data_IF_779815889860
#
_entry.id   IF_779815889860
#
_cell.length_a   1.000
_cell.length_b   1.000
_cell.length_c   1.000
_cell.angle_alpha   90.00
_cell.angle_beta   90.00
_cell.angle_gamma   90.00
#
_symmetry.space_group_name_H-M   'P 1'
#
loop_
_entity.id
_entity.type
_entity.pdbx_description
1 polymer ?
#
# COMPACT_ATOMS: atom_id res chain seq x y z
N UNK A 1 4.04 -18.99 7.71
CA UNK A 1 2.71 -18.96 6.36
C UNK A 1 1.52 -19.06 6.56
N UNK A 2 0.81 -20.01 7.06
CA UNK A 2 -0.59 -20.13 7.13
C UNK A 2 -1.10 -18.63 7.69
N UNK A 3 -0.64 -18.01 8.52
CA UNK A 3 -1.61 -16.76 8.72
C UNK A 3 -1.68 -15.54 7.57
N UNK A 4 -0.36 -15.46 6.82
CA UNK A 4 0.17 -14.60 6.14
C UNK A 4 -1.29 -14.92 4.62
N UNK A 5 -1.42 -16.40 4.34
CA UNK A 5 -2.19 -17.01 3.45
C UNK A 5 -3.54 -16.70 3.86
N UNK A 6 -4.01 -16.95 4.94
CA UNK A 6 -5.54 -16.61 5.56
C UNK A 6 -5.73 -15.07 5.60
N UNK A 7 -4.90 -14.13 5.99
CA UNK A 7 -4.46 -12.65 5.77
C UNK A 7 -5.05 -12.31 3.98
N UNK A 8 -4.27 -12.76 3.26
CA UNK A 8 -4.29 -12.75 1.38
C UNK A 8 -6.09 -13.00 1.31
N UNK A 9 -6.28 -14.48 1.67
CA UNK A 9 -7.62 -14.94 1.28
C UNK A 9 -8.74 -14.21 1.85
N UNK A 10 -8.94 -13.73 3.09
CA UNK A 10 -9.89 -12.75 3.74
C UNK A 10 -10.20 -11.47 2.95
N UNK A 11 -8.60 -10.69 2.48
CA UNK A 11 -8.68 -9.89 1.61
C UNK A 11 -9.00 -9.59 0.26
N UNK A 12 -8.72 -11.07 -0.20
CA UNK A 12 -9.32 -11.51 -1.51
C UNK A 12 -10.63 -11.74 -1.91
N UNK A 13 -11.26 -12.04 -0.87
CA UNK A 13 -12.57 -12.67 -0.73
C UNK A 13 -13.09 -10.91 -0.26
N UNK A 14 -12.72 -10.13 0.80
CA UNK A 14 -13.54 -8.74 0.71
C UNK A 14 -13.65 -7.88 -0.41
N UNK A 15 -12.20 -7.76 -1.72
CA UNK A 15 -12.38 -7.41 -2.28
C UNK A 15 -12.68 -7.92 -3.67
N UNK A 16 -13.55 -8.71 -3.81
CA UNK A 16 -14.17 -9.84 -4.69
C UNK A 16 -15.68 -9.34 -4.22
N UNK A 17 -16.26 -9.25 -2.78
CA UNK A 17 -17.53 -9.17 -2.40
C UNK A 17 -17.67 -7.59 -2.51
N UNK A 18 -16.93 -6.45 -2.98
CA UNK A 18 -17.15 -5.18 -3.31
C UNK A 18 -17.15 -5.30 -4.70
N UNK A 19 -17.71 -3.86 -5.09
CA UNK A 19 -18.18 -3.17 -6.25
C UNK A 19 -16.53 -3.49 -7.23
N UNK A 20 -16.55 -3.96 -8.21
CA UNK A 20 -15.63 -3.56 -9.35
C UNK A 20 -14.85 -2.29 -9.48
N UNK A 21 -13.76 -1.92 -9.11
CA UNK A 21 -12.98 -0.66 -8.76
C UNK A 21 -11.80 -0.75 -8.02
N UNK A 22 -11.47 0.30 -7.78
CA UNK A 22 -9.92 0.72 -6.92
C UNK A 22 -9.55 0.63 -5.56
N UNK A 23 -9.36 0.35 -5.19
CA UNK A 23 -9.18 0.38 -3.70
C UNK A 23 -7.39 0.35 -3.21
N UNK A 24 -7.53 1.33 -2.30
CA UNK A 24 -6.51 1.82 -1.33
C UNK A 24 -6.35 1.22 -0.15
N UNK A 25 -5.27 0.13 0.17
CA UNK A 25 -5.30 -0.34 1.09
C UNK A 25 -3.58 -0.04 1.94
N UNK A 26 -3.73 -0.04 3.42
CA UNK A 26 -2.36 0.31 4.13
C UNK A 26 -2.88 -1.16 5.07
N UNK A 27 -1.27 -1.50 4.59
CA UNK A 27 -0.80 -2.78 5.31
C UNK A 27 0.17 -3.14 6.34
N UNK A 28 0.39 -3.99 7.17
CA UNK A 28 1.57 -4.42 7.65
C UNK A 28 2.06 -5.40 7.89
N UNK A 29 3.75 -5.82 8.40
CA UNK A 29 4.33 -6.59 8.62
C UNK A 29 5.10 -6.11 10.05
N UNK A 30 4.63 -6.50 11.38
CA UNK A 30 5.93 -6.12 12.24
C UNK A 30 5.60 -4.36 12.65
N UNK A 31 6.83 -3.87 12.19
CA UNK A 31 6.86 -2.21 12.11
C UNK A 31 6.91 -2.08 11.64
N UNK A 32 6.77 -2.75 10.11
CA UNK A 32 6.69 -1.82 8.96
C UNK A 32 5.15 -1.48 8.11
N UNK A 33 4.91 -0.78 7.77
CA UNK A 33 4.02 0.09 7.13
C UNK A 33 3.92 0.30 5.85
N UNK A 34 3.32 -0.11 4.38
CA UNK A 34 3.19 -0.20 3.51
C UNK A 34 1.75 -0.07 2.60
N UNK A 35 1.48 1.00 1.90
CA UNK A 35 0.24 1.24 1.34
C UNK A 35 0.70 0.93 -0.67
N UNK A 36 -0.42 0.37 -0.83
CA UNK A 36 -0.71 -0.11 -1.98
C UNK A 36 -2.33 -0.23 -2.89
N UNK A 37 -2.21 -0.05 -3.77
CA UNK A 37 -3.34 -0.58 -4.81
C UNK A 37 -3.83 -1.37 -5.37
N UNK A 38 -5.36 -1.97 -5.06
CA UNK A 38 -5.78 -2.97 -5.17
C UNK A 38 -6.62 -2.35 -6.15
N UNK A 39 -6.81 -3.21 -8.01
CA UNK A 39 -7.82 -3.13 -8.44
C UNK A 39 -8.33 -4.23 -8.68
N UNK A 40 -9.65 -4.21 -8.45
CA UNK A 40 -10.84 -5.30 -8.79
C UNK A 40 -11.90 -4.90 -10.53
N UNK A 41 -11.50 -6.11 -11.13
CA UNK A 41 -12.61 -5.58 -12.37
C UNK A 41 -13.14 -6.76 -12.54
N UNK A 42 -14.11 -7.30 -10.97
CA UNK A 42 -14.82 -8.14 -11.11
C UNK A 42 -14.75 -9.47 -10.61
N UNK A 43 -15.67 -10.12 -10.16
CA UNK A 43 -15.77 -11.59 -9.28
C UNK A 43 -15.05 -12.70 -9.97
N UNK A 44 -14.07 -12.47 -11.27
CA UNK A 44 -13.66 -14.16 -12.47
C UNK A 44 -12.69 -13.00 -12.55
N UNK A 45 -12.07 -11.56 -12.42
CA UNK A 45 -11.33 -11.32 -12.83
C UNK A 45 -9.89 -11.40 -11.73
N UNK A 46 -8.45 -11.45 -12.14
CA UNK A 46 -7.13 -11.51 -10.89
C UNK A 46 -7.26 -9.95 -10.55
N UNK A 47 -7.26 -10.18 -9.14
CA UNK A 47 -6.84 -9.10 -8.23
C UNK A 47 -5.78 -8.45 -8.43
N UNK A 48 -5.36 -7.32 -9.32
CA UNK A 48 -3.92 -6.96 -9.20
C UNK A 48 -3.78 -5.21 -8.27
N UNK A 49 -2.17 -5.38 -7.78
CA UNK A 49 -1.80 -4.71 -7.30
C UNK A 49 -0.99 -3.82 -8.18
N UNK A 50 -0.83 -2.44 -7.51
CA UNK A 50 -0.25 -1.23 -7.95
C UNK A 50 0.82 -1.09 -7.17
N UNK A 51 1.85 -1.35 -6.83
CA UNK A 51 3.02 -1.38 -6.10
C UNK A 51 4.40 -1.02 -6.58
N UNK A 52 5.40 -0.50 -5.98
CA UNK A 52 6.09 -0.22 -5.62
C UNK A 52 6.90 1.04 -6.97
N UNK A 53 6.23 2.10 -6.38
CA UNK A 53 6.38 2.88 -6.89
C UNK A 53 7.91 3.67 -7.05
N UNK A 54 8.26 4.04 -8.62
CA UNK A 54 9.60 4.38 -9.21
C UNK A 54 9.25 5.33 -10.14
N UNK A 55 9.56 6.74 -9.99
CA UNK A 55 9.86 7.62 -11.02
C UNK A 55 10.66 7.84 -11.98
N UNK A 56 11.71 6.77 -11.60
CA UNK A 56 12.55 6.60 -13.42
C UNK A 56 11.83 5.79 -14.09
N UNK A 57 10.87 4.99 -13.75
CA UNK A 57 9.83 4.03 -14.64
C UNK A 57 8.71 4.36 -15.02
N UNK A 58 8.50 3.90 -16.66
CA UNK A 58 7.38 4.60 -17.12
C UNK A 58 6.42 3.08 -17.72
N UNK A 59 5.32 2.89 -16.77
CA UNK A 59 4.81 3.71 -15.86
C UNK A 59 5.48 3.39 -14.38
N UNK A 60 4.95 4.47 -13.39
CA UNK A 60 6.14 4.78 -12.30
C UNK A 60 5.54 3.66 -11.22
N UNK A 61 4.82 2.60 -11.73
CA UNK A 61 4.65 1.47 -10.85
C UNK A 61 4.51 0.27 -11.13
N UNK A 62 4.78 -0.61 -10.23
CA UNK A 62 4.60 -2.53 -10.88
C UNK A 62 3.40 -2.68 -10.96
N UNK A 63 2.63 -3.89 -11.75
CA UNK A 63 1.53 -4.20 -12.06
C UNK A 63 1.87 -5.70 -11.46
N UNK A 64 1.17 -5.86 -10.39
CA UNK A 64 1.71 -7.43 -9.87
C UNK A 64 -0.11 -8.49 -9.12
N UNK A 65 -0.07 -9.60 -9.50
CA UNK A 65 -0.93 -10.06 -8.70
C UNK A 65 -1.25 -9.99 -7.53
N UNK A 66 -2.44 -9.74 -6.46
CA UNK A 66 -2.74 -9.93 -5.11
C UNK A 66 -1.90 -11.11 -4.45
N UNK A 67 -2.07 -12.10 -4.95
CA UNK A 67 -1.74 -13.26 -4.52
C UNK A 67 0.12 -12.83 -3.85
N UNK A 68 1.40 -12.30 -4.72
CA UNK A 68 2.37 -11.92 -4.79
C UNK A 68 2.92 -10.98 -3.20
N UNK A 69 1.90 -10.35 -2.86
CA UNK A 69 1.63 -9.85 -1.38
C UNK A 69 1.97 -10.21 -0.16
N UNK A 70 2.44 -11.41 -0.07
CA UNK A 70 2.82 -12.55 0.46
C UNK A 70 3.38 -11.91 2.35
N UNK A 71 4.01 -10.57 2.33
CA UNK A 71 4.44 -9.91 3.31
C UNK A 71 3.36 -9.85 4.46
N UNK A 72 2.21 -9.27 3.70
CA UNK A 72 1.03 -8.97 4.93
C UNK A 72 0.64 -9.97 5.98
N UNK A 73 0.90 -9.20 7.10
CA UNK A 73 0.04 -9.55 8.13
C UNK A 73 -1.11 -9.08 8.46
N UNK A 74 -0.92 -8.05 8.46
CA UNK A 74 -2.30 -7.02 9.14
C UNK A 74 -2.61 -6.44 7.84
N UNK A 75 -4.08 -5.93 7.80
CA UNK A 75 -4.55 -5.16 6.57
C UNK A 75 -4.95 -4.06 7.77
N UNK A 76 -4.74 -2.97 7.93
CA UNK A 76 -5.36 -1.28 8.69
C UNK A 76 -6.21 -0.91 8.45
N UNK A 77 -6.34 -0.56 6.42
CA UNK A 77 -6.88 0.69 6.35
C UNK A 77 -7.33 -0.36 5.04
N UNK A 78 -9.00 -0.27 4.39
CA UNK A 78 -8.89 -0.29 2.90
C UNK A 78 -10.26 0.47 2.15
N UNK A 79 -9.86 1.12 1.44
CA UNK A 79 -11.21 2.38 0.72
C UNK A 79 -11.59 2.08 -0.67
N UNK A 80 -12.57 1.99 -1.21
CA UNK A 80 -12.48 2.09 -2.58
C UNK A 80 -12.52 3.61 -2.78
N UNK A 81 -11.54 4.09 -3.87
CA UNK A 81 -11.69 5.27 -4.26
C UNK A 81 -12.20 5.62 -6.16
N UNK A 82 -12.98 6.42 -5.92
CA UNK A 82 -13.12 6.84 -7.31
C UNK A 82 -12.23 7.93 -7.71
N UNK A 83 -11.45 7.50 -8.75
CA UNK A 83 -10.22 8.51 -9.54
C UNK A 83 -11.45 8.77 -10.90
N UNK A 84 -11.65 10.63 -10.44
CA UNK A 84 -12.14 10.84 -11.55
C UNK A 84 -11.41 11.15 -13.19
N UNK A 85 -11.97 10.67 -14.01
CA UNK A 85 -11.07 10.42 -15.31
C UNK A 85 -9.63 12.02 -15.84
N UNK A 86 -8.69 11.79 -15.65
CA UNK A 86 -8.25 12.65 -15.66
C UNK A 86 -7.49 13.46 -14.58
N UNK A 87 -7.51 12.81 -13.47
CA UNK A 87 -7.20 13.03 -12.30
C UNK A 87 -5.45 13.22 -12.28
N UNK A 88 -4.94 14.14 -11.99
CA UNK A 88 -3.80 14.32 -11.66
C UNK A 88 -2.82 14.29 -10.21
N UNK A 89 -2.29 13.63 -9.41
CA UNK A 89 -1.51 13.53 -8.74
C UNK A 89 -1.06 14.44 -8.30
N UNK A 90 -1.59 15.24 -7.26
CA UNK A 90 -0.94 16.48 -6.52
C UNK A 90 0.45 16.22 -5.84
N UNK A 91 1.24 15.52 -6.14
CA UNK A 91 2.31 15.02 -5.71
C UNK A 91 3.28 15.79 -5.87
N UNK A 92 2.86 17.22 -5.41
CA UNK A 92 4.48 18.63 -5.13
C UNK A 92 4.99 17.89 -3.91
N UNK A 93 5.67 18.35 -4.06
CA UNK A 93 7.18 18.28 -3.25
C UNK A 93 6.77 18.48 -1.61
N UNK A 94 5.91 17.77 -0.97
CA UNK A 94 5.76 18.19 0.25
C UNK A 94 7.23 17.89 0.69
N UNK A 95 7.97 19.16 1.35
CA UNK A 95 8.93 19.43 2.13
C UNK A 95 8.80 18.90 3.42
N UNK A 96 9.35 17.70 3.81
CA UNK A 96 9.19 17.06 4.90
C UNK A 96 9.97 17.43 5.55
N UNK A 97 9.68 19.03 6.46
CA UNK A 97 10.69 19.23 7.60
C UNK A 97 11.59 18.33 8.28
N UNK A 98 12.25 17.67 8.10
CA UNK A 98 13.55 17.09 8.43
C UNK A 98 13.82 17.67 10.09
N UNK A 99 12.52 17.57 10.96
CA UNK A 99 12.57 17.97 12.57
C UNK A 99 14.01 17.39 13.14
N UNK A 100 15.13 17.79 12.93
CA UNK A 100 16.72 16.88 13.18
C UNK A 100 16.45 16.42 14.98
N UNK A 101 16.64 14.74 14.56
CA UNK A 101 16.80 14.26 16.25
C UNK A 101 17.59 15.61 16.64
N UNK A 102 16.55 15.90 17.86
CA UNK A 102 18.32 16.66 18.90
C UNK A 102 18.97 14.93 19.29
N UNK A 103 20.14 15.06 18.92
CA UNK A 103 20.49 13.89 19.92
C UNK A 103 20.92 14.17 21.47
N UNK A 104 20.64 13.97 22.24
CA UNK A 104 20.84 14.05 23.85
C UNK A 104 22.61 14.01 23.65
N UNK A 105 22.81 15.16 23.58
CA UNK A 105 24.70 14.88 23.86
C UNK A 105 24.16 14.73 25.85
N UNK A 106 24.50 13.76 26.09
CA UNK A 106 24.79 13.28 27.54
C UNK A 106 26.27 13.83 27.51
N UNK A 107 26.54 14.46 28.97
CA UNK A 107 27.68 15.43 29.17
C UNK A 107 28.53 13.76 29.84
N UNK A 108 29.39 13.35 28.85
CA UNK A 108 30.82 12.81 29.85
C UNK A 108 31.18 13.74 31.20
N UNK A 109 31.27 13.16 31.97
CA UNK A 109 31.62 13.47 33.70
C UNK A 109 32.77 14.70 33.42
N UNK A 110 32.64 15.47 34.85
CA UNK A 110 33.84 15.75 36.19
C UNK A 110 33.14 14.77 36.82
#
# INVERSE_FOLDING_TARGET
MLFQLQVLMTLKFVCRKDAPGVYIVSASRNDDEHCFVVVNRGPEKLLLTLDNFNDCKDPPVDVIPLSNQMWIQHVKFMAQVELQLGYKCRHGKRKREKRGKRQALQPKGM
#
